data_IF_277356416164
#
_entry.id   IF_277356416164
#
_cell.length_a   1.000
_cell.length_b   1.000
_cell.length_c   1.000
_cell.angle_alpha   90.00
_cell.angle_beta   90.00
_cell.angle_gamma   90.00
#
_symmetry.space_group_name_H-M   'P 1'
#
loop_
_entity.id
_entity.type
_entity.pdbx_description
1 polymer ?
#
# COMPACT_ATOMS: atom_id res chain seq x y z
N UNK A 1 6.07 5.00 9.14
CA UNK A 1 4.72 4.65 9.23
C UNK A 1 4.11 6.10 10.32
N UNK A 2 2.90 6.35 9.65
CA UNK A 2 2.78 7.65 10.29
C UNK A 2 0.91 6.82 10.94
N UNK A 3 0.45 7.49 12.08
CA UNK A 3 -0.80 7.04 12.37
C UNK A 3 -1.23 8.39 13.58
N UNK A 4 -2.45 7.96 14.01
CA UNK A 4 -3.50 9.26 14.64
C UNK A 4 -4.55 9.43 13.95
N UNK A 5 -6.16 10.15 14.88
CA UNK A 5 -6.68 10.28 14.53
C UNK A 5 -7.12 11.22 13.12
N UNK A 6 -8.04 10.95 12.55
CA UNK A 6 -8.72 11.91 11.55
C UNK A 6 -8.30 13.39 12.02
N UNK A 7 -8.28 14.05 10.68
CA UNK A 7 -7.71 15.70 11.02
C UNK A 7 -6.26 15.61 11.69
N UNK A 8 -5.85 15.07 12.42
CA UNK A 8 -4.77 14.92 13.21
C UNK A 8 -3.40 15.80 12.27
N UNK A 9 -2.94 15.72 10.95
CA UNK A 9 -2.17 16.10 9.94
C UNK A 9 -1.41 15.06 9.82
N UNK A 10 -2.04 13.78 9.55
CA UNK A 10 -1.27 13.14 8.50
C UNK A 10 -0.95 13.15 7.20
N UNK A 11 -1.99 13.40 6.77
CA UNK A 11 -2.10 14.15 5.04
C UNK A 11 -1.45 15.18 4.77
N UNK A 12 -1.22 15.93 5.92
CA UNK A 12 -0.17 17.34 5.57
C UNK A 12 1.27 16.90 5.77
N UNK A 13 1.30 16.27 6.60
CA UNK A 13 2.83 15.99 6.78
C UNK A 13 3.35 15.48 5.42
N UNK A 14 2.62 14.36 4.89
CA UNK A 14 2.88 13.98 3.35
C UNK A 14 3.40 14.65 2.48
N UNK A 15 2.11 15.31 2.41
CA UNK A 15 1.93 16.40 1.21
C UNK A 15 3.07 17.53 1.72
N UNK A 16 3.30 17.54 2.48
CA UNK A 16 4.59 19.00 2.81
C UNK A 16 5.77 18.28 2.31
N UNK A 17 5.82 16.74 2.88
CA UNK A 17 7.54 15.62 2.75
C UNK A 17 7.32 15.45 0.80
N UNK A 18 6.27 15.47 -0.21
CA UNK A 18 6.02 15.13 -1.38
C UNK A 18 6.88 16.74 -2.06
N UNK A 19 6.92 17.86 -2.01
CA UNK A 19 7.42 19.17 -2.14
C UNK A 19 8.74 19.04 -1.51
N UNK A 20 9.85 18.09 -1.00
CA UNK A 20 10.82 17.74 -1.18
C UNK A 20 11.53 16.61 -1.12
N UNK A 21 11.44 16.06 -2.16
CA UNK A 21 11.67 14.82 -2.89
C UNK A 21 12.76 14.50 -3.21
N UNK A 22 13.86 14.07 -2.09
CA UNK A 22 15.62 13.96 -2.59
C UNK A 22 15.63 13.70 -3.93
N UNK A 23 16.75 13.70 -5.46
CA UNK A 23 16.46 13.14 -6.00
C UNK A 23 17.97 11.98 -5.22
N UNK A 24 17.85 10.94 -5.85
CA UNK A 24 17.02 9.75 -7.12
C UNK A 24 15.97 9.56 -7.06
N UNK A 25 14.69 9.52 -6.59
CA UNK A 25 13.46 8.86 -5.59
C UNK A 25 12.76 9.37 -6.82
N UNK A 26 11.90 8.20 -6.73
CA UNK A 26 10.36 8.61 -7.57
C UNK A 26 9.31 8.34 -6.16
N UNK A 27 8.24 8.75 -6.31
CA UNK A 27 7.30 8.62 -5.26
C UNK A 27 5.81 8.25 -5.92
N UNK A 28 5.26 7.13 -5.81
CA UNK A 28 4.19 6.46 -6.04
C UNK A 28 2.69 6.34 -5.07
N UNK A 29 1.51 7.99 -4.65
CA UNK A 29 1.28 7.32 -3.76
C UNK A 29 -0.08 6.84 -3.70
N UNK A 30 -0.65 6.16 -3.32
CA UNK A 30 -1.81 5.44 -3.56
C UNK A 30 -3.15 5.92 -2.53
N UNK A 31 -3.39 6.52 -3.56
CA UNK A 31 -4.74 7.62 -2.75
C UNK A 31 -6.21 7.19 -2.76
N UNK A 32 -6.85 6.40 -1.42
CA UNK A 32 -7.86 6.15 -1.62
C UNK A 32 -9.00 6.59 -1.23
N UNK A 33 -8.66 7.89 -0.72
CA UNK A 33 -9.89 9.07 -0.90
C UNK A 33 -10.10 9.91 -1.58
N UNK A 34 -8.73 10.24 -2.51
CA UNK A 34 -8.49 11.32 -3.76
C UNK A 34 -8.40 12.50 -3.31
N UNK A 35 -7.59 12.88 -1.80
CA UNK A 35 -7.35 13.58 -1.55
C UNK A 35 -5.73 14.68 -2.01
N UNK A 36 -4.70 13.87 -2.28
CA UNK A 36 -3.48 13.80 -2.94
C UNK A 36 -3.47 14.78 -4.54
N UNK A 37 -3.35 16.10 -4.15
CA UNK A 37 -3.23 16.58 -5.60
C UNK A 37 -1.98 17.34 -5.75
N UNK A 38 -1.42 17.26 -4.74
CA UNK A 38 0.32 17.66 -5.04
C UNK A 38 0.99 17.13 -5.83
N UNK A 39 1.03 16.00 -6.40
CA UNK A 39 2.23 15.07 -6.89
C UNK A 39 2.42 15.77 -9.01
N UNK A 40 3.48 15.47 -9.02
CA UNK A 40 4.26 15.90 -10.69
C UNK A 40 2.43 15.15 -11.20
N UNK A 41 2.55 14.22 -11.14
CA UNK A 41 1.59 13.18 -11.93
C UNK A 41 0.39 12.95 -10.84
N UNK A 42 -1.03 13.27 -11.64
CA UNK A 42 -2.06 12.59 -10.72
C UNK A 42 -3.29 12.41 -11.87
N UNK A 43 -3.65 11.30 -11.44
CA UNK A 43 -4.69 10.47 -12.17
C UNK A 43 -4.78 8.96 -11.83
N UNK A 44 -5.93 8.46 -12.25
CA UNK A 44 -6.41 7.34 -12.37
C UNK A 44 -5.99 6.50 -13.05
N UNK A 45 -4.52 5.77 -12.95
CA UNK A 45 -3.57 5.08 -14.00
C UNK A 45 -3.98 3.66 -13.79
N UNK A 46 -4.14 2.77 -14.69
CA UNK A 46 -4.13 1.38 -15.07
C UNK A 46 -3.11 0.68 -14.69
N UNK A 47 -3.33 -0.99 -14.10
CA UNK A 47 -2.23 -1.58 -14.07
C UNK A 47 -3.01 -3.13 -14.93
N UNK A 48 -2.07 -4.16 -15.60
CA UNK A 48 -2.22 -5.32 -15.91
C UNK A 48 -1.66 -6.40 -15.18
N UNK A 49 -2.88 -7.26 -14.35
CA UNK A 49 -2.21 -7.77 -13.60
C UNK A 49 -1.43 -9.29 -14.45
N UNK A 50 -2.14 -8.86 -15.51
CA UNK A 50 -1.77 -10.33 -16.73
C UNK A 50 -0.56 -10.24 -17.07
N UNK A 51 0.60 -8.97 -16.66
CA UNK A 51 1.87 -8.55 -16.99
C UNK A 51 2.73 -9.27 -15.83
N UNK A 52 1.92 -10.21 -15.14
CA UNK A 52 2.57 -11.12 -14.31
C UNK A 52 2.78 -12.20 -14.37
N UNK A 53 3.64 -13.24 -13.72
CA UNK A 53 3.76 -14.77 -13.74
C UNK A 53 2.14 -15.06 -13.49
N UNK A 54 1.03 -16.07 -13.72
CA UNK A 54 0.16 -16.58 -13.56
C UNK A 54 -0.36 -16.94 -12.13
N UNK A 55 0.72 -17.53 -11.67
CA UNK A 55 0.37 -17.98 -10.44
C UNK A 55 0.44 -16.60 -9.22
N UNK A 56 0.70 -15.48 -9.96
CA UNK A 56 0.63 -14.03 -8.91
C UNK A 56 0.06 -13.51 -9.18
N UNK A 57 -0.92 -13.74 -10.28
CA UNK A 57 -2.41 -12.93 -10.35
C UNK A 57 -3.19 -13.90 -9.50
N UNK A 58 -3.02 -14.90 -8.94
CA UNK A 58 -4.06 -16.07 -8.41
C UNK A 58 -3.68 -15.52 -6.71
N UNK A 59 -2.50 -15.47 -6.33
CA UNK A 59 -1.86 -15.03 -4.97
C UNK A 59 -2.77 -13.53 -4.63
N UNK A 60 -2.47 -12.67 -5.89
CA UNK A 60 -2.88 -11.24 -5.80
C UNK A 60 -4.21 -11.09 -5.45
N UNK A 61 -5.15 -11.88 -5.81
CA UNK A 61 -6.75 -12.09 -5.93
C UNK A 61 -7.27 -12.61 -4.77
N UNK A 62 -6.68 -13.49 -4.28
CA UNK A 62 -6.88 -14.73 -2.63
C UNK A 62 -6.05 -13.71 -1.71
N UNK A 63 -5.29 -12.91 -1.78
CA UNK A 63 -4.91 -11.31 -0.84
C UNK A 63 -5.76 -10.75 -0.73
N UNK A 64 -5.95 -10.03 -1.65
CA UNK A 64 -6.99 -8.47 -1.96
C UNK A 64 -8.63 -9.36 -1.13
N UNK A 65 -9.09 -10.29 -1.72
CA UNK A 65 -10.74 -11.64 -1.35
C UNK A 65 -10.32 -11.54 0.01
N UNK A 66 -9.23 -11.89 0.62
CA UNK A 66 -8.88 -12.41 2.23
C UNK A 66 -8.45 -11.12 3.18
N UNK A 67 -8.65 -10.15 2.34
CA UNK A 67 -7.96 -8.96 3.25
C UNK A 67 -9.55 -8.15 3.35
N UNK A 68 -10.74 -8.40 2.69
CA UNK A 68 -11.45 -7.62 2.33
C UNK A 68 -12.82 -8.33 2.92
N UNK A 69 -12.97 -9.74 2.93
CA UNK A 69 -13.52 -10.53 3.68
C UNK A 69 -13.33 -11.80 5.33
N UNK A 70 -12.22 -11.47 5.49
CA UNK A 70 -11.69 -12.37 6.64
C UNK A 70 -10.84 -13.81 5.97
N UNK A 71 -10.63 -13.95 7.12
CA UNK A 71 -10.18 -15.62 7.20
C UNK A 71 -11.14 -16.28 6.82
N UNK A 72 -11.93 -16.29 5.50
CA UNK A 72 -12.90 -17.75 5.03
C UNK A 72 -12.07 -18.42 4.50
N UNK A 73 -11.56 -19.60 4.67
CA UNK A 73 -10.69 -20.64 3.55
C UNK A 73 -11.72 -20.71 2.53
N UNK A 74 -11.48 -20.29 1.13
CA UNK A 74 -11.61 -21.22 0.18
C UNK A 74 -12.35 -19.67 -0.73
N UNK A 75 -11.88 -18.30 -0.27
CA UNK A 75 -12.54 -17.04 -0.75
C UNK A 75 -11.68 -17.55 -2.56
N UNK A 76 -10.81 -17.83 -2.82
CA UNK A 76 -10.66 -18.63 -4.10
C UNK A 76 -10.78 -20.34 -3.70
N UNK A 77 -11.40 -20.70 -4.36
CA UNK A 77 -11.43 -22.56 -4.35
C UNK A 77 -9.90 -23.05 -4.97
N UNK A 78 -9.31 -23.76 -4.54
CA UNK A 78 -8.14 -23.97 -5.53
C UNK A 78 -8.66 -24.72 -7.31
N UNK A 79 -10.22 -25.15 -7.38
CA UNK A 79 -10.84 -24.82 -8.62
C UNK A 79 -10.98 -23.94 -9.47
N UNK A 80 -11.34 -22.83 -8.56
CA UNK A 80 -11.19 -21.35 -9.25
C UNK A 80 -10.14 -20.92 -9.67
N UNK A 81 -8.90 -21.52 -8.62
CA UNK A 81 -7.37 -21.22 -9.08
C UNK A 81 -7.05 -21.72 -10.17
N UNK A 82 -7.22 -23.23 -10.37
CA UNK A 82 -6.80 -23.58 -11.70
C UNK A 82 -7.53 -23.59 -12.93
N UNK A 83 -9.23 -23.21 -12.82
CA UNK A 83 -9.79 -21.95 -13.67
C UNK A 83 -8.85 -21.35 -14.17
N UNK A 84 -9.01 -20.27 -13.24
CA UNK A 84 -8.21 -18.74 -13.74
C UNK A 84 -6.86 -18.94 -14.31
N UNK A 85 -5.78 -19.51 -13.77
CA UNK A 85 -4.43 -20.02 -14.38
C UNK A 85 -4.67 -20.77 -15.85
N UNK A 86 -5.45 -21.66 -16.31
CA UNK A 86 -6.00 -22.06 -17.43
C UNK A 86 -6.71 -20.81 -18.29
N UNK A 87 -7.83 -20.30 -17.99
CA UNK A 87 -8.08 -19.23 -18.71
C UNK A 87 -6.43 -17.95 -19.17
N UNK A 88 -5.78 -17.78 -18.17
CA UNK A 88 -4.23 -16.78 -18.52
C UNK A 88 -3.89 -17.44 -19.63
N UNK A 89 -3.81 -18.57 -19.52
CA UNK A 89 -2.85 -19.35 -20.74
C UNK A 89 -3.25 -19.31 -21.83
N UNK A 90 -5.05 -19.28 -22.24
CA UNK A 90 -5.39 -19.11 -23.29
C UNK A 90 -4.80 -17.55 -24.19
N UNK A 91 -4.47 -16.79 -23.46
CA UNK A 91 -3.81 -15.65 -23.88
C UNK A 91 -4.59 -14.39 -23.72
N UNK A 92 -5.62 -14.28 -22.76
CA UNK A 92 -6.36 -12.99 -22.89
C UNK A 92 -5.13 -11.75 -22.58
N UNK A 93 -5.70 -10.61 -23.01
CA UNK A 93 -5.43 -9.62 -22.71
C UNK A 93 -5.30 -9.07 -21.49
N UNK A 94 -6.76 -8.78 -20.56
CA UNK A 94 -6.85 -8.34 -19.87
C UNK A 94 -7.78 -9.36 -18.69
N UNK A 95 -7.83 -8.99 -17.10
CA UNK A 95 -8.99 -9.80 -16.72
C UNK A 95 -10.55 -9.99 -16.67
N UNK A 96 -10.56 -8.68 -17.25
CA UNK A 96 -11.94 -8.49 -17.96
C UNK A 96 -12.68 -9.47 -19.06
N UNK A 97 -11.33 -9.34 -20.37
CA UNK A 97 -11.81 -10.77 -21.14
C UNK A 97 -12.07 -11.72 -20.49
N UNK A 98 -10.75 -11.83 -19.40
CA UNK A 98 -10.71 -13.78 -19.02
C UNK A 98 -12.69 -14.11 -18.48
N UNK A 99 -12.99 -12.40 -17.86
CA UNK A 99 -14.27 -12.63 -16.87
C UNK A 99 -15.03 -13.07 -17.65
N UNK A 100 -14.98 -12.28 -19.06
CA UNK A 100 -16.30 -12.27 -20.20
C UNK A 100 -16.06 -13.86 -21.00
N UNK A 101 -15.02 -14.59 -21.12
CA UNK A 101 -15.25 -15.69 -21.49
C UNK A 101 -15.38 -16.93 -20.41
N UNK A 102 -14.77 -16.91 -19.12
CA UNK A 102 -14.36 -18.09 -18.36
C UNK A 102 -15.41 -19.06 -18.30
N UNK A 103 -16.68 -19.23 -18.71
CA UNK A 103 -18.04 -20.04 -19.00
C UNK A 103 -17.58 -20.30 -20.24
N UNK A 104 -17.39 -19.86 -21.32
CA UNK A 104 -16.60 -21.04 -22.60
C UNK A 104 -15.39 -22.04 -22.54
N UNK A 105 -14.52 -21.32 -21.45
CA UNK A 105 -13.57 -22.00 -21.18
C UNK A 105 -13.67 -23.26 -20.44
N UNK A 106 -14.81 -23.30 -19.23
CA UNK A 106 -15.32 -23.79 -18.65
C UNK A 106 -15.53 -25.19 -18.86
N UNK A 107 -15.58 -26.45 -18.45
CA UNK A 107 -15.84 -27.95 -18.64
C UNK A 107 -17.39 -28.19 -17.94
N UNK A 108 -18.20 -28.91 -18.87
CA UNK A 108 -19.65 -28.87 -18.03
C UNK A 108 -19.50 -28.96 -17.11
N UNK A 109 -18.57 -29.67 -16.19
CA UNK A 109 -18.98 -29.69 -14.64
C UNK A 109 -18.25 -28.79 -13.83
N UNK A 110 -17.63 -27.56 -14.34
CA UNK A 110 -17.00 -26.59 -13.72
C UNK A 110 -17.92 -25.25 -14.08
N UNK A 111 -18.83 -25.22 -14.22
CA UNK A 111 -20.07 -24.29 -14.32
C UNK A 111 -20.03 -23.53 -13.25
N UNK A 112 -20.85 -23.77 -12.79
CA UNK A 112 -20.71 -23.25 -11.34
C UNK A 112 -18.85 -22.99 -10.65
N UNK A 113 -18.28 -23.49 -10.39
CA UNK A 113 -17.12 -22.69 -10.45
C UNK A 113 -16.35 -21.33 -11.24
N UNK A 114 -17.35 -21.85 -12.51
CA UNK A 114 -16.45 -20.43 -13.46
C UNK A 114 -17.91 -19.58 -13.40
N UNK A 115 -19.14 -19.50 -12.49
CA UNK A 115 -19.62 -18.56 -12.51
C UNK A 115 -18.96 -17.71 -10.99
N UNK A 116 -18.55 -18.66 -9.92
CA UNK A 116 -18.02 -18.26 -9.00
C UNK A 116 -17.10 -17.26 -9.01
N UNK A 117 -15.81 -17.92 -9.78
CA UNK A 117 -15.06 -16.86 -10.61
C UNK A 117 -15.45 -15.78 -11.19
N UNK A 118 -15.96 -15.75 -12.04
CA UNK A 118 -16.73 -14.27 -12.78
C UNK A 118 -16.84 -13.62 -11.57
N UNK A 119 -18.09 -13.89 -10.65
CA UNK A 119 -17.98 -12.85 -9.44
C UNK A 119 -16.77 -12.39 -8.61
N UNK A 120 -15.85 -12.97 -8.33
CA UNK A 120 -14.65 -12.66 -7.70
C UNK A 120 -13.67 -11.59 -9.02
N UNK A 121 -13.74 -11.95 -10.50
CA UNK A 121 -13.07 -10.82 -11.49
C UNK A 121 -14.08 -9.60 -11.23
N UNK A 122 -14.99 -9.78 -10.88
CA UNK A 122 -15.84 -8.01 -11.04
C UNK A 122 -15.17 -7.22 -10.61
N UNK A 123 -14.05 -7.48 -9.18
CA UNK A 123 -13.51 -6.73 -8.48
C UNK A 123 -12.51 -5.85 -9.36
N UNK A 124 -11.79 -6.78 -10.14
CA UNK A 124 -10.42 -6.48 -11.45
C UNK A 124 -11.35 -6.12 -12.66
N UNK A 125 -12.28 -5.53 -12.66
CA UNK A 125 -13.23 -5.35 -14.12
C UNK A 125 -13.60 -3.79 -14.13
N UNK A 126 -12.57 -3.12 -15.06
CA UNK A 126 -12.26 -1.44 -15.02
C UNK A 126 -11.42 -0.83 -15.58
N UNK A 127 -11.65 0.59 -16.33
CA UNK A 127 -10.54 0.52 -17.03
C UNK A 127 -9.01 0.96 -16.34
N UNK A 128 -9.09 0.66 -14.49
CA UNK A 128 -7.94 0.84 -13.65
C UNK A 128 -6.91 -0.51 -14.27
N UNK A 129 -7.39 -1.96 -14.32
CA UNK A 129 -7.40 -3.12 -14.76
C UNK A 129 -6.98 -3.64 -16.28
N UNK A 130 -6.66 -2.24 -17.00
CA UNK A 130 -6.04 -2.47 -18.67
C UNK A 130 -4.52 -2.34 -18.74
N UNK A 131 -4.02 -1.73 -19.55
CA UNK A 131 -2.97 -1.59 -20.25
C UNK A 131 -1.93 -1.06 -18.64
N UNK A 132 -1.07 -1.71 -18.65
CA UNK A 132 0.08 -0.97 -17.40
C UNK A 132 0.46 0.47 -18.07
N UNK A 133 0.20 1.72 -17.17
CA UNK A 133 0.29 3.14 -17.87
C UNK A 133 0.82 3.75 -16.49
N UNK A 134 1.13 3.44 -15.57
CA UNK A 134 1.64 4.27 -14.49
C UNK A 134 2.59 4.83 -14.39
N UNK A 135 3.24 6.03 -13.86
CA UNK A 135 4.51 6.56 -14.96
C UNK A 135 5.06 7.07 -13.28
N UNK A 136 6.19 5.94 -13.52
CA UNK A 136 7.17 5.98 -12.30
C UNK A 136 8.59 6.55 -12.87
N UNK A 137 8.88 7.97 -12.50
CA UNK A 137 9.86 8.59 -13.05
C UNK A 137 10.15 9.38 -11.36
N UNK A 138 12.03 9.54 -11.82
CA UNK A 138 13.24 9.41 -11.07
C UNK A 138 12.96 11.19 -10.70
N UNK A 139 12.93 11.44 -9.72
CA UNK A 139 12.90 13.13 -9.16
C UNK A 139 11.16 13.31 -9.28
N UNK A 140 9.78 12.63 -9.70
CA UNK A 140 9.09 12.95 -9.71
C UNK A 140 7.84 12.47 -8.85
N UNK A 141 7.30 12.82 -8.30
CA UNK A 141 5.92 11.96 -8.01
C UNK A 141 4.41 12.05 -8.58
N UNK A 142 3.75 10.87 -8.56
CA UNK A 142 2.71 9.88 -8.65
C UNK A 142 1.85 9.55 -7.98
N UNK A 143 0.25 10.25 -7.87
CA UNK A 143 -0.47 10.31 -7.40
C UNK A 143 -1.65 9.62 -7.62
N UNK A 144 -1.88 7.96 -7.58
CA UNK A 144 -2.71 7.06 -8.07
C UNK A 144 -3.75 7.18 -7.63
N UNK A 145 -5.02 7.95 -7.92
CA UNK A 145 -6.42 8.50 -7.47
C UNK A 145 -6.95 6.78 -7.21
N UNK A 146 -7.54 5.92 -6.40
CA UNK A 146 -7.85 4.63 -6.13
C UNK A 146 -9.59 4.88 -5.60
N UNK A 147 -9.87 6.12 -5.69
CA UNK A 147 -11.10 6.08 -4.78
C UNK A 147 -12.54 5.88 -5.71
N UNK A 148 -12.25 5.31 -7.08
CA UNK A 148 -13.40 4.94 -7.78
C UNK A 148 -13.33 3.22 -7.79
N UNK A 149 -12.32 2.71 -6.72
CA UNK A 149 -12.09 1.26 -6.93
C UNK A 149 -13.18 0.89 -5.50
N UNK A 150 -13.51 -0.49 -5.60
CA UNK A 150 -14.01 -1.42 -4.12
C UNK A 150 -13.09 -1.58 -3.61
N UNK A 151 -13.27 -2.46 -2.54
CA UNK A 151 -11.87 -2.41 -1.27
C UNK A 151 -10.92 -3.98 -1.76
N UNK A 152 -11.77 -4.69 -2.79
CA UNK A 152 -10.59 -5.72 -3.15
C UNK A 152 -10.24 -5.08 -4.33
N UNK A 153 -10.54 -4.06 -5.28
CA UNK A 153 -9.84 -3.63 -6.53
C UNK A 153 -8.53 -2.63 -5.68
N UNK A 154 -8.76 -2.04 -5.20
CA UNK A 154 -7.67 -1.25 -4.25
C UNK A 154 -6.33 -2.19 -3.61
N UNK A 155 -7.04 -3.18 -3.17
CA UNK A 155 -5.81 -4.27 -2.91
C UNK A 155 -5.35 -5.09 -3.67
N UNK A 156 -5.78 -5.12 -4.75
CA UNK A 156 -5.60 -5.91 -6.10
C UNK A 156 -4.52 -4.81 -7.01
N UNK A 157 -5.10 -3.73 -7.15
CA UNK A 157 -4.35 -2.68 -7.59
C UNK A 157 -2.76 -2.28 -7.05
N UNK A 158 -2.94 -2.10 -5.54
CA UNK A 158 -1.65 -1.09 -5.07
C UNK A 158 -0.30 -3.26 -5.46
N UNK A 159 -0.63 -4.29 -4.69
CA UNK A 159 -0.41 -5.21 -4.71
C UNK A 159 0.29 -5.88 -6.43
N UNK A 160 -0.51 -5.94 -7.39
CA UNK A 160 -0.36 -5.56 -8.73
C UNK A 160 0.77 -4.59 -9.27
N UNK A 161 0.91 -3.20 -8.84
CA UNK A 161 1.47 -2.40 -9.02
C UNK A 161 2.82 -2.74 -8.31
N UNK A 162 3.20 -3.07 -7.28
CA UNK A 162 4.12 -3.54 -6.53
C UNK A 162 5.10 -4.26 -6.68
N UNK A 163 4.23 -5.36 -7.38
CA UNK A 163 4.69 -6.62 -7.71
C UNK A 163 5.26 -6.16 -9.33
N UNK A 164 4.64 -5.68 -10.57
CA UNK A 164 5.01 -4.77 -11.71
C UNK A 164 6.43 -4.01 -11.38
N UNK A 165 6.21 -3.45 -10.24
CA UNK A 165 7.99 -2.50 -10.17
C UNK A 165 8.64 -3.15 -9.10
N UNK A 166 8.52 -4.31 -8.60
CA UNK A 166 9.68 -4.93 -8.02
C UNK A 166 10.96 -4.33 -8.17
N UNK A 167 11.46 -4.55 -9.23
CA UNK A 167 12.49 -4.46 -10.15
C UNK A 167 13.37 -2.56 -9.90
N UNK A 168 12.18 -1.99 -9.39
CA UNK A 168 12.85 -0.62 -9.50
C UNK A 168 13.61 -0.34 -8.34
N UNK A 169 14.72 0.82 -8.49
CA UNK A 169 15.45 1.46 -7.28
C UNK A 169 14.86 2.72 -7.20
N UNK A 170 15.35 2.86 -5.77
CA UNK A 170 14.84 4.46 -5.61
C UNK A 170 13.40 4.80 -5.58
N UNK A 171 12.75 4.10 -5.24
CA UNK A 171 10.98 4.20 -5.31
C UNK A 171 10.12 4.47 -3.28
N UNK A 172 9.90 5.36 -2.94
CA UNK A 172 9.15 4.85 -2.07
C UNK A 172 7.59 5.47 -2.76
N UNK A 173 7.18 3.72 -1.90
CA UNK A 173 5.59 4.13 -1.80
C UNK A 173 4.87 4.59 -0.96
N UNK A 174 4.12 5.73 -0.94
CA UNK A 174 2.84 5.36 0.10
C UNK A 174 1.75 5.06 0.03
N UNK A 175 1.51 4.45 0.87
CA UNK A 175 -0.43 3.71 1.23
C UNK A 175 -0.45 4.55 1.95
N UNK A 176 -2.17 5.54 1.54
CA UNK A 176 -3.00 5.43 2.83
C UNK A 176 -3.77 4.67 2.68
N UNK A 177 -4.70 4.48 4.12
CA UNK A 177 -5.22 3.90 4.93
C UNK A 177 -4.62 2.28 5.03
N UNK A 178 -3.37 1.96 4.93
CA UNK A 178 -2.71 1.15 5.09
C UNK A 178 -3.22 0.05 5.65
N UNK A 179 -4.20 0.33 7.01
CA UNK A 179 -4.60 -0.74 8.04
C UNK A 179 -5.49 -1.50 6.99
N UNK A 180 -5.83 -1.12 5.78
CA UNK A 180 -7.11 -2.20 5.57
C UNK A 180 -6.55 -2.90 4.13
N UNK A 181 -4.99 -2.93 3.92
CA UNK A 181 -4.03 -3.71 3.29
C UNK A 181 -3.41 -4.56 4.51
N UNK A 182 -3.37 -4.47 5.38
CA UNK A 182 -2.78 -4.93 6.75
C UNK A 182 -3.31 -6.08 7.22
N UNK A 183 -4.51 -5.52 7.14
CA UNK A 183 -5.25 -6.27 8.46
C UNK A 183 -5.45 -7.94 8.27
N UNK A 184 -5.16 -8.40 7.58
CA UNK A 184 -5.20 -9.89 7.70
C UNK A 184 -3.78 -10.32 6.99
N UNK A 185 -2.96 -9.43 6.68
CA UNK A 185 -1.79 -9.94 6.40
C UNK A 185 -0.93 -11.15 7.52
N UNK A 186 -0.90 -12.68 6.96
CA UNK A 186 -0.45 -13.28 7.16
C UNK A 186 1.24 -13.19 7.60
N UNK A 187 1.89 -13.81 7.76
CA UNK A 187 3.73 -13.85 7.38
C UNK A 187 4.01 -14.10 6.59
N UNK A 188 2.79 -14.18 5.79
CA UNK A 188 3.33 -15.09 4.37
C UNK A 188 2.43 -13.83 2.96
N UNK A 189 2.03 -12.55 3.62
CA UNK A 189 1.35 -11.44 2.55
C UNK A 189 2.22 -10.75 1.61
N UNK A 190 1.86 -10.61 0.29
CA UNK A 190 2.51 -9.95 -0.49
C UNK A 190 3.19 -8.93 0.01
N UNK A 191 2.31 -8.05 0.23
CA UNK A 191 2.97 -6.58 0.99
C UNK A 191 4.00 -6.70 2.03
N UNK A 192 3.72 -8.03 2.78
CA UNK A 192 4.40 -7.70 3.99
C UNK A 192 5.66 -8.39 3.42
N UNK A 193 5.90 -9.16 2.20
CA UNK A 193 7.44 -9.59 1.81
C UNK A 193 7.81 -7.96 1.07
N UNK A 194 7.47 -7.45 0.53
CA UNK A 194 7.93 -5.80 -0.26
C UNK A 194 8.27 -5.08 1.05
N UNK A 195 8.22 -5.19 2.54
CA UNK A 195 8.15 -4.63 3.11
C UNK A 195 9.60 -4.76 3.97
N UNK A 196 9.18 -6.11 4.15
CA UNK A 196 10.59 -6.95 4.13
C UNK A 196 12.28 -6.66 3.64
N UNK A 197 11.18 -6.67 2.04
CA UNK A 197 12.86 -7.03 0.96
C UNK A 197 12.73 -5.67 0.52
N UNK A 198 12.20 -4.88 0.52
CA UNK A 198 12.08 -3.07 -0.23
C UNK A 198 13.52 -2.43 0.05
N UNK A 199 14.01 -2.60 1.29
CA UNK A 199 15.14 -1.95 1.91
C UNK A 199 16.60 -2.34 0.85
N UNK A 200 16.73 -3.57 0.45
CA UNK A 200 17.66 -3.99 0.04
C UNK A 200 17.81 -3.59 -1.42
N UNK A 201 16.35 -3.43 -1.85
CA UNK A 201 16.11 -2.96 -3.77
C UNK A 201 15.99 -1.28 -3.69
N UNK A 202 16.69 -0.66 -2.54
CA UNK A 202 15.88 0.57 -2.36
C UNK A 202 14.51 0.94 -2.42
N UNK A 203 13.68 0.64 -1.75
CA UNK A 203 12.68 0.71 -1.97
C UNK A 203 11.45 1.14 -0.07
N UNK A 204 11.06 1.90 -0.12
CA UNK A 204 10.84 2.81 0.80
C UNK A 204 8.92 2.54 0.79
N UNK A 205 8.43 2.44 1.83
CA UNK A 205 7.50 2.31 2.52
C UNK A 205 6.79 3.19 3.58
N UNK A 206 6.07 4.67 3.18
CA UNK A 206 4.98 5.29 4.10
C UNK A 206 3.56 4.76 4.18
N UNK A 207 3.44 4.28 5.10
CA UNK A 207 2.21 3.58 5.80
C UNK A 207 1.47 4.51 6.51
N UNK A 208 0.69 4.90 6.33
CA UNK A 208 -0.60 6.25 6.76
C UNK A 208 -1.68 5.19 7.14
N UNK A 209 -2.08 5.15 8.54
CA UNK A 209 -3.55 4.79 9.22
C UNK A 209 -3.71 5.39 10.29
N UNK A 210 -5.09 5.42 10.70
CA UNK A 210 -5.97 6.03 12.04
C UNK A 210 -5.27 5.28 13.19
N UNK A 211 -4.66 4.14 13.29
CA UNK A 211 -4.37 3.42 14.48
C UNK A 211 -3.06 2.82 14.60
N UNK A 212 -2.38 3.09 15.82
CA UNK A 212 -0.89 2.57 15.97
C UNK A 212 -1.46 0.88 16.44
N UNK A 213 -2.43 0.22 16.61
CA UNK A 213 -2.01 -0.80 17.24
C UNK A 213 -2.27 -2.30 15.80
N UNK A 214 -3.21 -1.45 14.82
CA UNK A 214 -3.16 -2.18 13.71
C UNK A 214 -2.24 -2.52 13.08
N UNK A 215 -1.01 -1.95 13.53
CA UNK A 215 0.52 -2.29 12.82
C UNK A 215 1.77 -2.81 13.80
N UNK A 216 1.16 -3.13 15.22
CA UNK A 216 1.89 -3.73 16.40
C UNK A 216 2.82 -5.18 15.58
N UNK A 217 1.71 -5.76 14.83
CA UNK A 217 2.10 -7.22 14.30
C UNK A 217 3.52 -6.52 13.01
N UNK A 218 3.27 -5.51 12.83
CA UNK A 218 4.49 -5.14 12.03
C UNK A 218 5.69 -4.22 11.63
N UNK A 219 5.54 -4.02 12.89
CA UNK A 219 6.85 -3.43 14.02
C UNK A 219 8.39 -3.41 13.19
N UNK A 220 8.10 -5.25 13.66
CA UNK A 220 9.19 -5.32 12.89
C UNK A 220 10.08 -5.01 11.87
N UNK A 221 9.47 -4.69 11.09
CA UNK A 221 9.79 -3.69 9.04
C UNK A 221 10.20 -2.37 9.59
N UNK A 222 8.95 -1.52 10.25
CA UNK A 222 9.07 -0.66 10.46
C UNK A 222 10.40 0.47 10.98
N UNK A 223 11.00 0.93 10.84
CA UNK A 223 12.18 1.76 11.34
C UNK A 223 11.88 3.29 11.81
N UNK A 224 10.85 4.06 11.65
CA UNK A 224 10.19 5.46 11.46
C UNK A 224 8.83 5.31 12.10
N UNK A 225 8.12 5.57 13.10
CA UNK A 225 6.92 5.70 13.36
C UNK A 225 6.64 7.20 13.65
N UNK A 226 5.85 7.80 13.29
CA UNK A 226 5.24 9.20 13.25
C UNK A 226 3.98 8.78 14.17
N UNK A 227 3.72 8.94 15.65
CA UNK A 227 2.29 9.40 16.12
C UNK A 227 1.73 10.53 16.26
N UNK A 228 0.54 10.58 15.80
CA UNK A 228 0.32 11.72 15.96
C UNK A 228 -0.77 11.42 17.29
N UNK A 229 -1.46 12.47 17.98
CA UNK A 229 -2.79 12.23 18.49
C UNK A 229 -3.56 11.04 18.04
N UNK A 230 -3.90 9.67 18.82
CA UNK A 230 -4.60 8.54 18.80
C UNK A 230 -5.33 7.80 20.08
N UNK A 231 -6.51 7.23 19.87
CA UNK A 231 -6.58 7.08 20.78
C UNK A 231 -6.13 5.73 21.83
N UNK A 232 -4.82 4.94 20.90
CA UNK A 232 -4.43 4.08 21.43
C UNK A 232 -3.14 4.87 22.61
N UNK A 233 -2.67 6.51 22.27
CA UNK A 233 -1.95 6.96 23.40
C UNK A 233 -2.37 7.02 24.99
N UNK A 234 -1.15 6.01 25.32
CA UNK A 234 -1.67 6.07 26.91
C UNK A 234 -0.65 7.09 27.57
N UNK A 235 -1.81 7.87 27.46
CA UNK A 235 -1.67 9.36 28.28
C UNK A 235 -0.70 9.42 29.48
N UNK A 236 -0.60 8.42 30.46
CA UNK A 236 0.09 8.02 31.93
C UNK A 236 1.64 7.69 31.43
N UNK A 237 2.22 7.56 30.05
CA UNK A 237 3.05 7.41 29.66
C UNK A 237 4.12 8.27 28.81
N UNK A 238 2.91 9.10 28.40
CA UNK A 238 3.84 10.01 27.16
C UNK A 238 2.83 11.78 27.96
N UNK A 239 3.61 12.63 28.17
CA UNK A 239 2.73 13.86 28.02
C UNK A 239 2.10 14.47 27.15
N UNK A 240 0.81 14.62 27.13
CA UNK A 240 -0.24 14.78 25.98
C UNK A 240 0.54 15.98 25.02
N UNK A 241 0.24 15.35 23.35
CA UNK A 241 0.44 16.01 22.17
C UNK A 241 -0.76 16.98 21.91
N UNK A 242 0.08 18.03 21.52
CA UNK A 242 -0.75 19.50 21.07
C UNK A 242 -1.60 19.09 19.74
N UNK A 243 -2.44 19.34 18.95
CA UNK A 243 -2.90 19.12 17.65
C UNK A 243 -2.05 18.97 16.70
N UNK A 244 -1.60 19.74 16.26
CA UNK A 244 0.23 20.01 15.97
C UNK A 244 1.32 18.90 15.90
N UNK A 245 1.40 18.71 17.18
CA UNK A 245 2.77 17.79 17.66
C UNK A 245 2.30 16.14 17.15
N UNK A 246 3.96 15.75 17.03
CA UNK A 246 3.61 14.41 16.55
C UNK A 246 4.64 13.76 17.44
N UNK A 247 5.04 12.48 17.63
CA UNK A 247 6.11 11.87 18.57
C UNK A 247 6.47 10.85 17.43
N UNK A 248 7.72 11.10 17.42
CA UNK A 248 8.33 10.30 16.38
C UNK A 248 9.40 9.62 16.62
N UNK A 249 9.22 8.00 16.53
CA UNK A 249 10.30 7.07 17.65
C UNK A 249 11.16 6.60 15.97
N UNK A 250 11.93 6.26 16.46
CA UNK A 250 12.90 6.05 15.01
C UNK A 250 14.45 4.64 15.80
N UNK A 251 13.89 3.56 15.08
CA UNK A 251 14.58 2.59 15.56
C UNK A 251 16.03 2.31 14.88
N UNK A 252 17.00 2.33 15.63
CA UNK A 252 18.62 1.99 15.35
C UNK A 252 18.54 0.77 14.50
N UNK A 253 18.84 -0.01 13.34
CA UNK A 253 19.29 -1.11 13.17
C UNK A 253 20.81 -1.38 13.01
N UNK A 254 21.50 -0.84 13.98
CA UNK A 254 22.82 -1.27 14.35
C UNK A 254 23.53 -0.48 14.98
N UNK A 255 24.95 -0.97 15.60
CA UNK A 255 25.54 -0.35 16.79
C UNK A 255 26.10 1.10 16.47
N UNK A 256 26.41 1.24 14.90
CA UNK A 256 26.83 2.49 14.63
C UNK A 256 25.36 3.21 14.90
N UNK A 257 24.43 3.29 13.72
CA UNK A 257 23.25 3.70 14.15
C UNK A 257 23.03 4.20 15.15
N UNK A 258 23.30 3.48 16.60
CA UNK A 258 22.79 3.52 17.86
C UNK A 258 23.50 4.84 18.33
N UNK A 259 25.07 4.55 17.84
CA UNK A 259 26.02 5.63 18.66
C UNK A 259 25.61 7.28 17.60
N UNK A 260 25.26 7.05 16.49
CA UNK A 260 25.11 8.48 15.67
C UNK A 260 23.56 8.72 16.35
N UNK A 261 22.56 8.42 16.34
CA UNK A 261 21.36 8.56 16.91
C UNK A 261 21.16 8.95 18.33
N UNK A 262 22.17 8.38 19.19
CA UNK A 262 22.23 8.53 20.47
C UNK A 262 23.14 10.09 20.93
N UNK A 263 23.76 10.53 19.77
CA UNK A 263 24.32 11.88 19.98
C UNK A 263 23.40 13.18 19.75
N UNK A 264 22.33 12.65 19.38
CA UNK A 264 21.42 13.98 19.21
C UNK A 264 20.23 13.58 20.05
N UNK A 265 19.60 12.66 19.82
CA UNK A 265 18.51 11.68 20.42
C UNK A 265 18.23 10.42 21.31
N UNK A 266 17.98 10.34 23.17
CA UNK A 266 17.87 9.75 23.89
C UNK A 266 17.43 8.52 23.17
N UNK A 267 18.22 7.16 23.71
CA UNK A 267 18.10 5.89 23.25
C UNK A 267 17.19 5.13 24.38
N UNK A 268 16.23 4.55 24.31
CA UNK A 268 15.96 3.55 25.06
C UNK A 268 16.15 2.25 23.90
N UNK A 269 16.84 1.18 24.56
CA UNK A 269 17.38 0.00 23.57
C UNK A 269 17.66 0.83 22.46
N UNK A 270 16.93 0.20 21.01
CA UNK A 270 17.27 0.47 19.82
C UNK A 270 16.20 1.46 19.25
N UNK A 271 15.63 1.84 20.08
CA UNK A 271 14.94 3.25 20.12
C UNK A 271 15.25 4.33 20.39
N UNK A 272 14.97 5.43 19.12
CA UNK A 272 15.31 7.01 20.08
C UNK A 272 13.86 7.62 19.39
N UNK A 273 13.30 8.32 20.84
CA UNK A 273 12.03 9.04 20.70
C UNK A 273 12.14 10.26 20.64
N UNK A 274 11.43 11.63 19.82
CA UNK A 274 11.71 12.95 20.17
C UNK A 274 9.52 13.65 19.65
N UNK A 275 9.96 14.72 20.24
CA UNK A 275 8.79 15.45 19.89
C UNK A 275 8.97 16.20 18.30
N UNK A 276 7.66 16.02 17.55
CA UNK A 276 8.10 17.41 16.29
C UNK A 276 7.04 18.43 16.16
N UNK A 277 7.05 19.05 15.90
CA UNK A 277 5.56 20.03 15.52
C UNK A 277 5.86 20.13 14.07
N UNK A 278 4.81 19.37 13.97
CA UNK A 278 4.26 19.53 11.83
C UNK A 278 3.17 20.80 11.63
N UNK A 279 4.35 22.05 10.33
CA UNK A 279 3.23 22.89 10.17
C UNK A 279 1.87 22.74 9.66
N UNK A 280 1.03 23.62 9.45
CA UNK A 280 0.08 23.48 9.28
C UNK A 280 0.40 22.93 7.44
N UNK A 281 -0.41 22.88 6.55
CA UNK A 281 -0.10 22.62 5.06
C UNK A 281 -0.97 23.59 4.30
N UNK A 282 -0.61 24.45 4.26
CA UNK A 282 -0.94 25.97 3.54
C UNK A 282 -0.62 25.06 1.46
N UNK A 283 -1.69 25.29 1.40
CA UNK A 283 -1.85 24.72 -0.62
C UNK A 283 -1.36 26.31 -0.72
N UNK A 284 -0.26 26.02 -1.55
CA UNK A 284 0.22 27.10 -2.62
C UNK A 284 -1.22 27.64 -3.46
N UNK A 285 -1.57 28.60 -3.23
CA UNK A 285 -2.62 29.60 -4.19
C UNK A 285 -1.67 29.43 -5.45
N UNK A 286 -2.15 28.77 -6.44
CA UNK A 286 -1.82 28.60 -7.83
C UNK A 286 -1.83 30.20 -8.44
N UNK A 287 -1.12 30.89 -9.49
CA UNK A 287 -0.75 32.08 -10.05
C UNK A 287 -2.22 32.07 -10.38
N UNK A 288 -2.64 33.16 -9.84
CA UNK A 288 -3.97 33.86 -10.19
C UNK A 288 -4.13 33.90 -11.86
#
# INVERSE_FOLDING_TARGET
MITGLPGSGKTSLVKWSLRNIPSPYAVAVYDTAGEFRECDNVGRYSVNPLDLPPQRVVEILEEALAATYGEYPYLLTPAMAELLLRSIEQGFKTLSDIRANVLKIAEPHEVDTAYALRRRLAHLDGPQFGKTDVPIEQGKSTCIDLSGLDRVGRIAYVLTHLELTRSLKNVIYVIDEAHRFLAFANRYSLLTDHLRTGRASRRFFVLISHSYREFLRHLGYVKVVIRFPDWDMDESKTAPLNPSEALVTIRAASVKAQQELGKTIPLRGTWGQFRMTVPPYAPQRGPA
#
